data_IF_046256490659
#
_entry.id   IF_046256490659
#
_cell.length_a   1.000
_cell.length_b   1.000
_cell.length_c   1.000
_cell.angle_alpha   90.00
_cell.angle_beta   90.00
_cell.angle_gamma   90.00
#
_symmetry.space_group_name_H-M   'P 1'
#
loop_
_entity.id
_entity.type
_entity.pdbx_description
1 polymer ?
#
# COMPACT_ATOMS: atom_id res chain seq x y z
N UNK A 1 10.20 -7.10 -30.31
CA UNK A 1 9.51 -6.61 -29.37
C UNK A 1 9.08 -7.89 -28.19
N UNK A 2 9.74 -7.75 -27.29
CA UNK A 2 9.75 -8.17 -25.90
C UNK A 2 8.63 -7.19 -24.32
N UNK A 3 7.58 -7.75 -24.92
CA UNK A 3 7.02 -6.97 -23.44
C UNK A 3 7.56 -8.25 -22.34
N UNK A 4 8.37 -7.51 -21.43
CA UNK A 4 8.83 -8.06 -20.44
C UNK A 4 8.03 -7.80 -19.64
N UNK A 5 7.34 -8.80 -19.09
CA UNK A 5 6.70 -9.29 -17.89
C UNK A 5 7.16 -8.52 -16.79
N UNK A 6 6.63 -7.76 -16.32
CA UNK A 6 7.13 -7.25 -15.11
C UNK A 6 6.30 -8.41 -13.98
N UNK A 7 7.66 -9.39 -14.04
CA UNK A 7 7.12 -10.78 -13.14
C UNK A 7 7.49 -10.08 -11.73
N UNK A 8 6.77 -9.48 -11.10
CA UNK A 8 6.36 -9.10 -9.80
C UNK A 8 7.03 -10.59 -8.46
N UNK A 9 8.03 -10.35 -8.64
CA UNK A 9 8.69 -11.27 -7.48
C UNK A 9 8.17 -10.86 -5.76
N UNK A 10 7.20 -12.08 -5.73
CA UNK A 10 6.77 -12.26 -4.49
C UNK A 10 8.38 -12.21 -3.52
N UNK A 11 8.06 -11.31 -2.30
CA UNK A 11 9.30 -11.39 -0.87
C UNK A 11 9.07 -11.67 0.09
N UNK A 12 10.00 -11.99 0.86
CA UNK A 12 9.30 -12.26 2.18
C UNK A 12 10.77 -11.00 3.00
N UNK A 13 10.29 -9.83 3.53
CA UNK A 13 10.70 -9.16 4.29
C UNK A 13 11.49 -9.69 5.24
N UNK A 14 10.62 -10.52 6.28
CA UNK A 14 11.24 -11.19 7.52
C UNK A 14 9.83 -11.79 7.90
N UNK A 15 10.82 -13.17 8.84
CA UNK A 15 9.84 -14.24 9.41
C UNK A 15 10.35 -14.40 10.75
N UNK A 16 9.69 -14.18 11.86
CA UNK A 16 10.16 -13.79 13.42
C UNK A 16 8.74 -15.02 13.83
N UNK A 17 9.89 -15.65 14.79
CA UNK A 17 8.74 -16.92 15.29
C UNK A 17 8.72 -16.03 17.25
N UNK A 18 7.45 -15.76 16.92
CA UNK A 18 7.27 -15.31 18.47
C UNK A 18 6.50 -15.77 19.16
N UNK A 19 5.98 -17.10 18.96
CA UNK A 19 5.81 -18.08 19.97
C UNK A 19 5.45 -19.62 19.56
N UNK A 20 6.01 -20.20 20.74
CA UNK A 20 6.24 -21.57 20.26
C UNK A 20 5.97 -22.31 21.50
N UNK A 21 5.25 -23.58 21.20
CA UNK A 21 4.46 -24.68 21.62
C UNK A 21 5.40 -25.99 21.69
N UNK A 22 5.97 -26.51 22.68
CA UNK A 22 6.97 -27.77 21.99
C UNK A 22 5.54 -29.27 22.27
N UNK A 23 4.92 -29.14 23.20
CA UNK A 23 4.11 -30.05 23.25
C UNK A 23 3.39 -30.32 22.41
N UNK A 24 2.91 -28.99 21.82
CA UNK A 24 1.69 -28.85 21.09
C UNK A 24 2.04 -29.15 19.54
N UNK A 25 3.26 -28.84 19.54
CA UNK A 25 4.06 -28.09 18.39
C UNK A 25 3.42 -27.10 17.38
N UNK A 26 2.54 -26.18 17.92
CA UNK A 26 1.89 -25.15 17.52
C UNK A 26 3.48 -23.84 17.60
N UNK A 27 2.82 -23.12 16.95
CA UNK A 27 3.87 -21.64 17.05
C UNK A 27 3.04 -20.71 15.96
N UNK A 28 3.46 -19.22 16.77
CA UNK A 28 3.06 -18.24 16.07
C UNK A 28 4.47 -17.35 15.11
N UNK A 29 3.72 -17.08 13.91
CA UNK A 29 4.59 -16.50 12.98
C UNK A 29 4.37 -15.26 12.23
N UNK A 30 4.94 -14.41 12.50
CA UNK A 30 4.80 -12.46 12.15
C UNK A 30 5.92 -12.94 11.05
N UNK A 31 4.83 -12.37 10.03
CA UNK A 31 5.65 -12.21 8.68
C UNK A 31 5.35 -11.02 7.78
N UNK A 32 6.09 -10.06 7.46
CA UNK A 32 6.22 -8.81 6.59
C UNK A 32 6.73 -9.46 5.06
N UNK A 33 5.68 -9.28 4.20
CA UNK A 33 5.65 -9.96 2.76
C UNK A 33 4.96 -8.87 1.36
N UNK A 34 5.72 -8.78 0.46
CA UNK A 34 5.05 -7.68 -0.24
C UNK A 34 3.64 -8.88 -0.58
N UNK A 35 2.89 -7.86 -1.76
CA UNK A 35 1.03 -7.82 -2.02
C UNK A 35 1.59 -9.18 -3.30
N UNK A 36 0.46 -10.17 -2.61
CA UNK A 36 0.50 -11.49 -3.57
C UNK A 36 1.16 -12.72 -3.00
N UNK A 37 1.86 -12.47 -1.80
CA UNK A 37 2.71 -13.97 -1.13
C UNK A 37 1.26 -14.76 -0.68
N UNK A 38 1.71 -15.74 -1.06
CA UNK A 38 0.51 -16.44 -0.01
C UNK A 38 1.44 -17.50 1.37
N UNK A 39 0.98 -17.03 2.39
CA UNK A 39 1.51 -17.79 3.38
C UNK A 39 1.54 -19.21 3.80
N UNK A 40 0.16 -19.91 3.21
CA UNK A 40 0.19 -20.80 3.36
C UNK A 40 1.26 -21.90 2.41
N UNK A 41 1.82 -21.29 1.82
CA UNK A 41 2.89 -21.84 0.84
C UNK A 41 4.37 -21.73 1.78
N UNK A 42 4.21 -20.70 2.20
CA UNK A 42 5.49 -20.21 3.34
C UNK A 42 5.29 -21.61 4.42
N UNK A 43 3.98 -21.48 4.69
CA UNK A 43 4.14 -22.78 6.19
C UNK A 43 4.11 -24.19 5.63
N UNK A 44 3.97 -24.45 4.31
CA UNK A 44 4.18 -25.87 4.01
C UNK A 44 5.46 -25.95 3.53
N UNK A 45 6.28 -24.93 3.30
CA UNK A 45 7.61 -24.81 2.65
C UNK A 45 8.69 -24.89 4.19
N UNK A 46 8.38 -24.19 5.07
CA UNK A 46 8.53 -24.82 6.28
C UNK A 46 8.41 -26.08 6.84
N UNK A 47 7.35 -26.45 7.10
CA UNK A 47 7.26 -27.85 7.32
C UNK A 47 7.90 -29.18 6.42
N UNK A 48 7.86 -29.09 4.49
CA UNK A 48 9.26 -29.88 4.15
C UNK A 48 10.64 -29.68 4.95
N UNK A 49 11.28 -28.30 5.00
CA UNK A 49 12.39 -27.95 5.15
C UNK A 49 12.50 -28.91 7.01
N UNK A 50 11.69 -29.09 7.77
CA UNK A 50 11.59 -29.76 9.01
C UNK A 50 11.40 -31.14 8.67
N UNK A 51 10.99 -31.39 7.75
CA UNK A 51 10.82 -32.87 7.57
C UNK A 51 9.67 -33.19 8.19
N UNK A 52 8.46 -32.58 8.98
CA UNK A 52 7.74 -32.66 9.85
C UNK A 52 5.82 -32.36 8.90
N UNK A 53 6.06 -31.56 7.86
CA UNK A 53 5.14 -30.86 7.30
C UNK A 53 4.70 -29.76 8.29
N UNK A 54 3.54 -28.92 7.86
CA UNK A 54 3.19 -27.66 8.44
C UNK A 54 2.21 -27.56 8.00
N UNK A 55 1.02 -27.08 8.78
CA UNK A 55 -0.68 -26.29 8.33
C UNK A 55 -0.70 -25.49 8.78
N UNK A 56 -1.04 -23.90 8.15
CA UNK A 56 -1.62 -23.12 8.91
C UNK A 56 -3.02 -23.61 9.96
N UNK A 57 -3.45 -23.19 11.07
CA UNK A 57 -4.43 -22.96 11.59
C UNK A 57 -4.96 -21.72 11.78
N UNK A 58 -4.41 -20.78 11.51
CA UNK A 58 -4.97 -19.51 11.91
C UNK A 58 -4.15 -18.10 10.82
N UNK A 59 -4.62 -17.35 10.89
CA UNK A 59 -4.17 -16.30 9.95
C UNK A 59 -4.56 -14.78 10.07
N UNK A 60 -4.23 -13.85 10.93
CA UNK A 60 -4.05 -12.28 10.83
C UNK A 60 -3.62 -11.32 10.20
N UNK A 61 -4.27 -10.72 9.52
CA UNK A 61 -3.33 -9.51 8.70
C UNK A 61 -3.01 -8.45 10.26
N UNK A 62 -2.20 -8.38 10.19
CA UNK A 62 -2.25 -6.98 10.93
C UNK A 62 -1.91 -5.78 10.53
N UNK A 63 -1.40 -5.58 9.31
CA UNK A 63 -1.20 -4.50 8.51
C UNK A 63 -1.24 -4.47 7.21
N UNK A 64 -1.84 -3.49 6.22
CA UNK A 64 -1.93 -3.36 5.41
C UNK A 64 -2.08 -2.20 4.48
N UNK A 65 -1.28 -1.67 3.32
CA UNK A 65 -0.97 -0.13 3.03
C UNK A 65 -1.03 0.75 3.78
N UNK A 66 -0.72 0.72 5.57
CA UNK A 66 0.04 1.57 6.15
C UNK A 66 -0.78 2.01 7.36
N UNK A 67 -2.26 0.94 7.01
CA UNK A 67 -3.05 0.39 7.60
C UNK A 67 -2.57 -0.56 8.74
N UNK A 68 -3.20 -0.56 10.46
CA UNK A 68 -2.91 -1.39 11.28
C UNK A 68 -4.28 -1.73 11.66
N UNK A 69 -4.49 -3.00 12.59
CA UNK A 69 -5.60 -3.20 13.19
C UNK A 69 -5.97 -2.05 14.24
N UNK A 70 -5.42 -1.37 15.33
CA UNK A 70 -6.01 -0.30 15.28
C UNK A 70 -6.84 0.78 14.32
N UNK A 71 -6.20 0.77 13.31
CA UNK A 71 -7.54 1.66 12.40
C UNK A 71 -8.72 0.71 11.67
N UNK A 72 -9.11 -0.24 11.85
CA UNK A 72 -9.97 -0.91 11.95
C UNK A 72 -11.16 -0.86 12.62
N UNK A 73 -12.56 -1.17 12.00
CA UNK A 73 -13.88 -1.50 12.81
C UNK A 73 -14.28 -2.80 12.58
N UNK A 74 -15.17 -3.65 13.42
CA UNK A 74 -15.62 -4.31 13.27
C UNK A 74 -16.83 -4.80 12.71
N UNK A 75 -17.58 -5.47 11.62
CA UNK A 75 -18.72 -5.31 11.23
C UNK A 75 -19.86 -5.34 12.27
N UNK A 76 -20.06 -5.32 13.25
CA UNK A 76 -21.37 -5.64 13.86
C UNK A 76 -21.09 -4.32 14.84
N UNK A 77 -19.74 -3.46 15.46
CA UNK A 77 -19.95 -2.28 16.06
C UNK A 77 -20.40 -1.30 14.87
N UNK A 78 -19.56 -1.37 13.33
CA UNK A 78 -20.59 -0.22 12.51
C UNK A 78 -21.92 -0.72 12.07
N UNK A 79 -23.08 -1.81 12.09
CA UNK A 79 -23.88 -1.88 12.31
C UNK A 79 -25.15 -1.31 13.15
N UNK A 80 -24.29 -1.31 14.69
CA UNK A 80 -25.44 -0.70 15.43
C UNK A 80 -24.57 0.74 15.64
N UNK A 81 -23.89 1.43 15.05
CA UNK A 81 -23.64 2.56 14.95
C UNK A 81 -24.29 3.38 14.40
N UNK A 82 -24.67 4.99 14.53
CA UNK A 82 -25.43 5.75 13.54
C UNK A 82 -25.05 5.90 12.55
N UNK A 83 -25.54 5.89 11.45
CA UNK A 83 -24.88 6.58 10.47
C UNK A 83 -24.25 7.72 10.42
N UNK A 84 -24.23 8.74 11.24
CA UNK A 84 -23.43 9.99 11.05
C UNK A 84 -22.16 9.70 11.56
N UNK A 85 -22.24 9.14 12.55
CA UNK A 85 -21.16 8.49 13.20
C UNK A 85 -20.11 7.63 12.43
N UNK A 86 -21.13 6.47 11.75
CA UNK A 86 -19.90 5.89 10.60
C UNK A 86 -19.46 6.75 9.67
N UNK A 87 -20.05 7.52 8.92
CA UNK A 87 -19.68 8.43 8.06
C UNK A 87 -18.39 9.41 8.52
N UNK A 88 -17.69 9.24 10.04
CA UNK A 88 -16.85 10.18 10.54
C UNK A 88 -15.71 8.96 10.35
N UNK A 89 -16.38 7.86 10.57
CA UNK A 89 -15.10 7.04 10.15
C UNK A 89 -14.83 6.49 8.56
N UNK A 90 -15.38 6.89 7.76
CA UNK A 90 -14.31 6.97 6.24
C UNK A 90 -13.10 7.89 6.75
N UNK A 91 -12.28 6.99 6.20
CA UNK A 91 -10.87 8.37 6.21
C UNK A 91 -10.79 8.61 4.68
N UNK A 92 -10.02 10.04 4.71
CA UNK A 92 -9.76 10.31 3.24
C UNK A 92 -9.42 9.00 2.51
N UNK A 93 -9.10 9.66 0.79
CA UNK A 93 -8.21 8.77 0.19
C UNK A 93 -7.25 9.13 0.10
N UNK A 94 -6.45 10.32 0.40
CA UNK A 94 -5.17 10.37 0.72
C UNK A 94 -4.06 9.65 1.39
N UNK A 95 -5.02 9.22 2.59
CA UNK A 95 -4.31 8.44 3.63
C UNK A 95 -3.96 7.37 3.03
N UNK A 96 -4.41 6.38 2.04
CA UNK A 96 -3.70 5.52 1.58
C UNK A 96 -2.35 5.53 0.57
N UNK A 97 -1.80 7.02 0.54
CA UNK A 97 -0.89 7.53 -0.13
C UNK A 97 0.00 8.43 0.72
N UNK A 98 -0.36 8.07 2.21
CA UNK A 98 0.68 8.75 2.60
C UNK A 98 2.31 8.63 2.97
N UNK A 99 2.15 7.50 2.28
CA UNK A 99 3.55 7.10 2.38
C UNK A 99 4.54 8.16 1.14
N UNK A 100 4.09 8.42 0.38
CA UNK A 100 4.91 8.94 -0.46
C UNK A 100 4.81 10.87 0.01
N UNK A 101 5.95 10.99 -0.19
CA UNK A 101 6.34 12.57 -0.65
C UNK A 101 5.41 13.28 -1.10
N UNK A 102 5.14 14.71 -0.99
CA UNK A 102 3.99 15.34 -0.99
C UNK A 102 4.64 16.60 -2.10
N UNK A 103 3.52 16.85 -3.35
CA UNK A 103 4.23 18.37 -3.67
C UNK A 103 2.89 18.97 -3.94
N UNK A 104 3.00 20.41 -3.47
CA UNK A 104 1.89 21.46 -3.59
C UNK A 104 2.45 21.98 -5.23
N UNK A 105 0.97 21.52 -5.83
CA UNK A 105 1.18 22.80 -6.96
C UNK A 105 0.51 23.78 -7.10
N UNK A 106 1.03 24.58 -7.93
CA UNK A 106 0.17 26.01 -8.39
C UNK A 106 -1.06 25.82 -8.90
N UNK A 107 -2.01 26.93 -9.28
CA UNK A 107 -3.21 26.62 -9.90
C UNK A 107 -3.34 26.56 -11.59
N UNK A 108 -1.68 26.57 -12.38
CA UNK A 108 -1.80 26.48 -13.83
C UNK A 108 -1.27 25.06 -13.76
N UNK A 109 -0.46 24.25 -12.86
CA UNK A 109 0.69 22.89 -12.87
C UNK A 109 -1.36 22.21 -12.53
N UNK A 110 -1.94 22.60 -11.84
CA UNK A 110 -3.25 21.51 -11.16
C UNK A 110 -4.12 21.40 -12.56
N UNK A 111 -4.34 22.45 -13.03
CA UNK A 111 -5.01 22.38 -14.54
C UNK A 111 -4.84 21.30 -15.32
N UNK A 112 -2.89 21.51 -15.82
CA UNK A 112 -2.35 20.09 -16.45
C UNK A 112 -2.66 19.16 -16.06
N UNK A 113 -2.38 18.53 -14.76
CA UNK A 113 -2.70 17.64 -14.01
C UNK A 113 -3.75 16.81 -14.53
N UNK A 114 -4.64 17.48 -14.05
CA UNK A 114 -6.17 16.91 -14.12
C UNK A 114 -6.34 16.80 -15.32
N UNK A 115 -6.20 17.08 -16.06
CA UNK A 115 -6.38 17.13 -17.65
C UNK A 115 -5.38 15.83 -17.88
N UNK A 116 -4.91 15.22 -17.33
CA UNK A 116 -3.60 13.97 -17.49
C UNK A 116 -2.22 14.37 -18.39
N UNK A 117 -1.96 16.11 -18.30
CA UNK A 117 -0.62 16.33 -19.09
C UNK A 117 0.70 15.87 -18.07
N UNK A 118 1.89 15.71 -18.87
CA UNK A 118 2.54 15.27 -17.96
C UNK A 118 3.20 16.70 -17.29
N UNK A 119 3.48 16.58 -16.39
CA UNK A 119 4.45 17.91 -15.38
C UNK A 119 5.68 17.64 -15.79
N UNK A 120 6.77 18.96 -15.93
CA UNK A 120 8.15 18.85 -16.03
C UNK A 120 8.48 19.31 -14.51
N UNK A 121 9.42 17.94 -13.89
CA UNK A 121 10.23 18.35 -12.97
C UNK A 121 10.91 18.88 -13.05
N UNK A 122 11.92 19.39 -13.84
CA UNK A 122 12.45 20.73 -14.14
C UNK A 122 11.94 22.06 -13.54
N UNK A 123 11.19 22.34 -14.82
CA UNK A 123 10.32 23.63 -14.23
C UNK A 123 9.20 23.68 -13.10
N UNK A 124 9.58 23.02 -12.00
CA UNK A 124 8.85 22.63 -10.84
C UNK A 124 10.04 22.91 -10.07
N UNK A 125 11.67 22.93 -10.69
CA UNK A 125 12.33 22.72 -9.28
C UNK A 125 12.48 21.63 -8.37
N UNK A 126 12.34 20.43 -8.87
CA UNK A 126 12.36 18.68 -8.22
C UNK A 126 13.20 18.48 -8.75
N UNK A 127 13.80 17.11 -8.23
CA UNK A 127 14.26 16.26 -8.46
C UNK A 127 14.15 14.78 -7.70
N UNK A 128 13.52 13.83 -8.66
CA UNK A 128 13.36 12.33 -8.04
C UNK A 128 13.84 11.21 -8.96
N UNK A 129 14.05 10.05 -8.57
CA UNK A 129 14.41 8.85 -8.92
C UNK A 129 13.26 8.77 -9.98
N UNK A 130 13.52 8.25 -11.36
CA UNK A 130 12.51 7.39 -12.27
C UNK A 130 11.89 6.15 -11.16
N UNK A 131 10.31 6.34 -11.37
CA UNK A 131 9.31 5.46 -10.94
C UNK A 131 9.36 5.50 -9.24
N UNK A 132 9.40 7.02 -8.93
CA UNK A 132 9.21 7.62 -8.16
C UNK A 132 7.77 8.06 -7.76
N UNK A 133 7.07 7.34 -6.74
CA UNK A 133 5.13 7.52 -6.88
C UNK A 133 5.32 9.33 -5.86
N UNK A 134 4.95 10.52 -6.00
CA UNK A 134 4.56 11.48 -5.51
C UNK A 134 2.88 11.64 -5.32
N UNK A 135 2.81 12.44 -3.63
CA UNK A 135 1.27 13.07 -3.92
C UNK A 135 1.58 14.09 -4.08
N UNK A 136 -0.11 14.68 -4.81
CA UNK A 136 -0.24 15.76 -5.57
C UNK A 136 -0.87 16.81 -4.34
N UNK A 137 -0.65 18.03 -4.25
CA UNK A 137 -1.98 18.44 -3.60
C UNK A 137 -2.06 20.03 -4.21
N UNK A 138 -2.91 21.26 -4.17
CA UNK A 138 -3.26 22.42 -4.17
C UNK A 138 -4.15 22.86 -3.42
N UNK A 139 -4.16 23.83 -2.74
CA UNK A 139 -4.30 24.44 -1.41
C UNK A 139 -5.15 23.77 -0.21
N UNK A 140 -4.58 22.64 -0.14
CA UNK A 140 -4.42 21.42 0.94
C UNK A 140 -5.22 20.54 0.52
N UNK A 141 -6.21 20.53 -0.91
CA UNK A 141 -6.91 19.69 -1.83
C UNK A 141 -5.81 18.34 -1.89
N UNK A 142 -6.07 16.93 -2.09
CA UNK A 142 -5.60 16.11 -2.15
C UNK A 142 -5.82 16.00 -4.03
N UNK A 143 -4.96 15.67 -4.77
CA UNK A 143 -5.22 15.71 -6.35
C UNK A 143 -5.03 14.80 -6.96
N UNK A 144 -4.32 13.85 -6.23
CA UNK A 144 -3.96 12.88 -6.90
C UNK A 144 -2.57 11.88 -6.76
N UNK A 145 -2.17 10.72 -7.45
CA UNK A 145 -0.28 10.55 -7.19
C UNK A 145 -0.12 10.93 -8.63
N UNK A 146 1.19 10.95 -8.85
CA UNK A 146 1.94 10.90 -9.99
C UNK A 146 3.02 10.27 -10.01
N UNK A 147 3.89 9.35 -11.09
CA UNK A 147 4.86 8.88 -10.63
C UNK A 147 6.23 9.43 -12.20
N UNK A 148 7.28 9.37 -11.20
CA UNK A 148 8.21 10.29 -12.11
C UNK A 148 8.86 9.24 -13.09
N UNK A 149 8.79 9.37 -14.11
CA UNK A 149 8.96 8.77 -15.74
C UNK A 149 10.63 9.33 -16.00
N UNK A 150 11.01 8.55 -17.36
CA UNK A 150 12.35 8.25 -17.36
C UNK A 150 12.65 9.71 -18.08
N UNK A 151 11.74 10.40 -18.70
CA UNK A 151 11.93 11.93 -19.39
C UNK A 151 11.80 13.02 -18.27
N UNK A 152 11.96 12.61 -16.83
CA UNK A 152 12.29 14.13 -15.68
C UNK A 152 10.55 14.11 -15.88
N UNK A 153 9.39 14.09 -15.82
CA UNK A 153 7.80 14.54 -16.19
C UNK A 153 7.27 13.62 -15.12
N UNK A 154 5.94 14.18 -14.44
CA UNK A 154 5.14 13.89 -13.18
C UNK A 154 4.24 13.02 -14.73
N UNK A 155 4.07 11.78 -14.37
CA UNK A 155 3.14 11.23 -15.23
C UNK A 155 1.79 11.07 -14.33
N UNK A 156 0.31 11.41 -14.26
CA UNK A 156 -0.77 10.74 -13.30
C UNK A 156 -0.41 9.39 -13.33
N UNK A 157 -0.95 8.89 -12.50
CA UNK A 157 -1.07 7.12 -12.44
C UNK A 157 -2.42 7.27 -11.60
N UNK A 158 -3.11 7.94 -10.25
CA UNK A 158 -4.17 8.06 -10.14
C UNK A 158 -4.92 9.42 -10.19
N UNK A 159 -5.74 10.11 -10.37
CA UNK A 159 -6.65 11.20 -10.41
C UNK A 159 -8.18 11.28 -9.53
N UNK A 160 -7.61 12.23 -8.22
CA UNK A 160 -8.74 12.32 -7.52
C UNK A 160 -9.85 13.06 -7.80
N UNK A 161 -10.94 12.72 -8.55
CA UNK A 161 -12.27 13.43 -9.32
C UNK A 161 -13.45 13.72 -8.39
N UNK A 162 -13.05 13.57 -7.00
CA UNK A 162 -13.89 13.16 -5.78
C UNK A 162 -14.27 14.76 -5.15
N UNK A 163 -12.99 15.83 -5.59
CA UNK A 163 -12.82 16.64 -4.92
C UNK A 163 -13.80 18.23 -5.29
#
# INVERSE_FOLDING_TARGET
>A
SSAASDVYKRQVYSIELSDYDEEKRTGTLDIYCSKGTYIRTIISDIGKKLGTGAIMTSLCRTMAAGFTLSDCHDIETLRNMPPEDTARLVLPTERVFSCYDEITLDGTQKKLFMNGMILDCGRMDISYPEGTCLRLKHDGDFLGVARVNGENGLKSVYLNILS
#
